data_IF_898762092421
#
_entry.id   IF_898762092421
#
_cell.length_a   1.000
_cell.length_b   1.000
_cell.length_c   1.000
_cell.angle_alpha   90.00
_cell.angle_beta   90.00
_cell.angle_gamma   90.00
#
_symmetry.space_group_name_H-M   'P 1'
#
loop_
_entity.id
_entity.type
_entity.pdbx_description
1 polymer ?
#
# COMPACT_ATOMS: atom_id res chain seq x y z
N UNK A 1 19.80 -44.30 -34.41
CA UNK A 1 19.62 -42.76 -33.40
C UNK A 1 19.17 -42.83 -31.97
N UNK A 2 20.21 -42.59 -31.02
CA UNK A 2 19.98 -42.11 -29.93
C UNK A 2 18.91 -40.57 -29.56
N UNK A 3 17.92 -40.89 -28.77
CA UNK A 3 17.01 -39.35 -29.06
C UNK A 3 17.30 -38.89 -28.05
N UNK A 4 18.17 -37.80 -27.40
CA UNK A 4 18.93 -37.02 -26.59
C UNK A 4 17.46 -35.89 -26.43
N UNK A 5 16.25 -36.42 -25.91
CA UNK A 5 15.21 -35.68 -25.03
C UNK A 5 15.55 -34.93 -24.22
N UNK A 6 15.41 -34.12 -23.22
CA UNK A 6 15.54 -33.62 -22.19
C UNK A 6 15.08 -34.17 -21.27
N UNK A 7 15.61 -34.84 -20.30
CA UNK A 7 14.17 -35.33 -19.15
C UNK A 7 13.34 -34.46 -18.09
N UNK A 8 12.22 -34.18 -18.09
CA UNK A 8 11.33 -33.27 -17.88
C UNK A 8 10.70 -34.10 -16.74
N UNK A 9 10.81 -34.94 -16.11
CA UNK A 9 10.12 -35.95 -15.17
C UNK A 9 10.41 -35.42 -13.75
N UNK A 10 11.67 -34.33 -13.84
CA UNK A 10 12.16 -34.18 -12.00
C UNK A 10 11.52 -32.49 -12.10
N UNK A 11 10.77 -32.46 -12.48
CA UNK A 11 9.89 -30.63 -11.83
C UNK A 11 9.90 -30.94 -10.80
N UNK A 12 10.31 -30.49 -9.90
CA UNK A 12 9.30 -30.75 -8.25
C UNK A 12 8.20 -29.99 -8.33
N UNK A 13 6.99 -30.40 -8.69
CA UNK A 13 5.33 -29.81 -8.20
C UNK A 13 5.37 -29.23 -6.93
N UNK A 14 6.32 -28.74 -6.06
CA UNK A 14 5.91 -28.02 -4.53
C UNK A 14 6.56 -26.93 -4.92
N UNK A 15 5.66 -25.51 -5.26
CA UNK A 15 5.41 -24.59 -5.47
C UNK A 15 4.59 -24.04 -4.05
N UNK A 16 4.56 -25.05 -2.83
CA UNK A 16 4.03 -24.39 -1.56
C UNK A 16 5.15 -23.71 -1.01
N UNK A 17 5.15 -22.61 -1.34
CA UNK A 17 5.26 -21.06 -0.16
C UNK A 17 4.51 -21.26 0.29
N UNK A 18 3.80 -21.72 1.05
CA UNK A 18 3.21 -21.64 2.65
C UNK A 18 4.15 -21.75 3.82
N UNK A 19 4.67 -21.47 4.02
CA UNK A 19 5.50 -21.06 5.59
C UNK A 19 4.22 -20.08 6.17
N UNK A 20 4.06 -20.25 7.57
CA UNK A 20 2.78 -19.65 8.05
C UNK A 20 3.43 -18.51 8.81
N UNK A 21 4.50 -18.75 9.01
CA UNK A 21 5.82 -18.37 10.23
C UNK A 21 6.09 -16.82 9.54
N UNK A 22 5.92 -16.67 8.31
CA UNK A 22 6.74 -15.65 7.82
C UNK A 22 5.85 -14.05 7.89
N UNK A 23 6.71 -13.01 8.43
CA UNK A 23 6.26 -12.00 9.10
C UNK A 23 5.71 -10.94 8.71
N UNK A 24 5.29 -10.85 7.25
CA UNK A 24 5.45 -10.27 5.97
C UNK A 24 4.08 -9.82 5.05
N UNK A 25 2.61 -10.49 6.18
CA UNK A 25 1.99 -10.78 5.39
C UNK A 25 0.77 -9.19 5.68
N UNK A 26 0.95 -8.27 6.32
CA UNK A 26 0.57 -6.88 6.19
C UNK A 26 1.54 -5.60 5.90
N UNK A 27 2.98 -6.01 5.67
CA UNK A 27 3.56 -4.79 4.96
C UNK A 27 3.23 -3.97 4.14
N UNK A 28 2.45 -4.13 3.09
CA UNK A 28 2.09 -2.93 2.13
C UNK A 28 1.86 -1.56 2.48
N UNK A 29 1.03 -1.21 3.68
CA UNK A 29 -0.01 0.07 3.69
C UNK A 29 1.06 0.57 4.23
N UNK A 30 1.97 -0.23 5.56
CA UNK A 30 2.90 0.80 6.01
C UNK A 30 4.18 0.93 6.01
N UNK A 31 4.65 -0.10 5.02
CA UNK A 31 6.08 0.43 4.20
C UNK A 31 5.91 1.92 3.45
N UNK A 32 4.42 2.22 2.39
CA UNK A 32 4.62 3.48 1.81
C UNK A 32 3.88 4.37 2.95
N UNK A 33 3.53 4.10 3.70
CA UNK A 33 3.44 5.07 4.88
C UNK A 33 4.33 6.04 5.63
N UNK A 34 5.26 5.01 5.97
CA UNK A 34 6.55 4.72 6.23
C UNK A 34 7.25 5.97 5.58
N UNK A 35 7.49 5.55 3.98
CA UNK A 35 8.05 5.81 2.85
C UNK A 35 7.55 7.62 3.00
N UNK A 36 6.37 7.86 2.85
CA UNK A 36 5.67 9.23 2.82
C UNK A 36 5.98 9.81 4.06
N UNK A 37 6.26 9.27 5.39
CA UNK A 37 6.93 10.42 6.54
C UNK A 37 7.89 10.48 6.53
N UNK A 38 8.78 9.72 6.06
CA UNK A 38 10.56 9.51 6.04
C UNK A 38 10.83 10.75 5.21
N UNK A 39 10.37 11.42 4.09
CA UNK A 39 10.19 11.99 2.79
C UNK A 39 10.17 13.04 3.43
N UNK A 40 8.88 13.60 3.99
CA UNK A 40 8.33 14.33 4.58
C UNK A 40 8.81 15.07 5.71
N UNK A 41 9.86 15.71 5.41
CA UNK A 41 10.80 16.65 6.48
C UNK A 41 10.25 17.98 7.04
N UNK A 42 9.12 17.88 7.88
CA UNK A 42 8.45 19.12 8.49
C UNK A 42 9.53 19.97 8.91
N UNK A 43 9.98 21.17 8.67
CA UNK A 43 10.53 22.38 9.78
C UNK A 43 9.68 23.12 10.83
N UNK A 44 9.76 22.36 11.65
CA UNK A 44 8.87 22.95 13.30
C UNK A 44 9.80 24.26 13.76
N UNK A 45 9.11 25.23 12.77
CA UNK A 45 9.85 26.48 12.91
C UNK A 45 8.36 27.23 13.39
N UNK A 46 8.01 27.76 14.81
CA UNK A 46 7.01 28.40 15.15
C UNK A 46 5.69 28.02 15.12
N UNK A 47 5.66 26.72 14.98
CA UNK A 47 3.98 26.22 15.29
C UNK A 47 3.54 25.73 16.78
N UNK A 48 4.72 26.34 17.58
CA UNK A 48 4.78 25.82 19.39
C UNK A 48 3.88 26.58 20.05
N UNK A 49 3.36 28.12 19.39
CA UNK A 49 2.57 28.72 20.35
C UNK A 49 0.79 28.41 20.68
N UNK A 50 0.74 27.93 19.22
CA UNK A 50 -0.73 27.71 19.24
C UNK A 50 -1.25 25.93 19.33
N UNK A 51 -0.44 25.70 19.31
CA UNK A 51 -0.58 23.91 19.11
C UNK A 51 -1.01 23.38 20.58
N UNK A 52 -0.20 24.24 21.80
CA UNK A 52 -0.90 24.52 22.98
C UNK A 52 -1.97 24.57 23.88
N UNK A 53 -2.77 25.51 22.98
CA UNK A 53 -3.91 26.27 23.57
C UNK A 53 -5.10 24.96 22.83
N UNK A 54 -4.65 24.15 21.44
CA UNK A 54 -5.70 23.18 21.18
C UNK A 54 -5.87 21.75 21.35
N UNK A 55 -4.72 21.57 22.09
CA UNK A 55 -4.17 20.00 23.23
C UNK A 55 -5.30 19.99 24.31
N UNK A 56 -5.33 21.22 25.31
CA UNK A 56 -6.52 20.95 26.24
C UNK A 56 -7.84 20.45 25.55
N UNK A 57 -8.47 21.30 24.53
CA UNK A 57 -9.62 21.04 23.98
C UNK A 57 -9.98 19.98 23.05
N UNK A 58 -9.00 19.48 22.61
CA UNK A 58 -8.86 17.88 21.75
C UNK A 58 -8.56 16.25 22.84
N UNK A 59 -8.01 16.98 24.36
CA UNK A 59 -7.93 16.14 25.06
C UNK A 59 -9.64 16.49 26.02
N UNK A 60 -10.33 17.52 25.61
CA UNK A 60 -11.73 17.08 26.48
C UNK A 60 -12.63 16.67 25.71
N UNK A 61 -12.54 16.74 24.74
CA UNK A 61 -13.48 15.64 23.49
C UNK A 61 -12.74 14.30 23.75
N UNK A 62 -11.65 14.03 23.21
CA UNK A 62 -11.31 12.84 23.45
C UNK A 62 -11.51 12.06 25.07
N UNK A 63 -11.64 12.46 26.16
CA UNK A 63 -12.12 12.35 27.33
C UNK A 63 -13.59 12.08 27.49
N UNK A 64 -14.31 12.93 26.90
CA UNK A 64 -15.86 12.43 26.24
C UNK A 64 -16.02 11.24 25.88
N UNK A 65 -15.33 11.18 24.61
CA UNK A 65 -15.60 10.13 23.72
C UNK A 65 -15.31 8.46 24.16
N UNK A 66 -14.10 8.69 25.10
CA UNK A 66 -13.46 7.78 25.91
C UNK A 66 -14.31 7.05 27.14
N UNK A 67 -14.99 8.31 27.60
CA UNK A 67 -16.33 7.89 28.66
C UNK A 67 -17.44 7.38 27.84
N UNK A 68 -18.10 7.93 27.11
CA UNK A 68 -18.74 7.17 25.72
C UNK A 68 -18.63 5.56 25.63
N UNK A 69 -17.47 5.32 25.42
CA UNK A 69 -16.54 3.82 24.67
C UNK A 69 -17.36 3.28 25.95
N UNK A 70 -16.55 3.28 27.47
CA UNK A 70 -16.91 2.97 28.65
C UNK A 70 -18.26 2.94 29.19
N UNK A 71 -19.08 3.78 29.04
CA UNK A 71 -20.73 3.87 29.54
C UNK A 71 -21.27 2.78 27.81
N UNK A 72 -20.82 2.53 26.75
CA UNK A 72 -21.83 1.51 25.99
C UNK A 72 -21.43 0.46 26.61
N UNK A 73 -19.58 0.02 26.87
CA UNK A 73 -19.50 -1.26 27.47
C UNK A 73 -19.77 -1.79 28.70
N UNK A 74 -20.27 -1.04 29.78
CA UNK A 74 -20.43 -0.88 31.00
C UNK A 74 -22.28 -1.40 30.87
N UNK A 75 -22.86 -1.49 29.68
CA UNK A 75 -24.29 -1.42 29.68
C UNK A 75 -23.97 -3.62 29.48
N UNK A 76 -24.75 -3.65 30.65
CA UNK A 76 -25.50 -4.91 29.98
C UNK A 76 -26.26 -5.95 29.31
N UNK A 77 -26.69 -4.92 28.25
CA UNK A 77 -27.01 -5.59 27.12
C UNK A 77 -26.06 -5.98 26.24
N UNK A 78 -24.52 -6.10 26.37
CA UNK A 78 -23.29 -6.23 25.82
C UNK A 78 -22.72 -7.25 26.74
N UNK A 79 -22.89 -8.84 26.03
CA UNK A 79 -22.31 -9.82 27.04
C UNK A 79 -20.86 -9.47 26.80
N UNK A 80 -20.12 -8.89 27.45
CA UNK A 80 -18.87 -8.85 27.96
C UNK A 80 -17.67 -10.17 28.63
N UNK A 81 -18.23 -10.70 29.22
CA UNK A 81 -18.39 -11.88 30.00
C UNK A 81 -19.18 -12.94 29.18
N UNK A 82 -18.53 -14.42 28.97
CA UNK A 82 -19.50 -15.09 28.77
C UNK A 82 -20.03 -15.21 29.83
N UNK A 83 -21.35 -15.37 30.36
CA UNK A 83 -22.42 -15.24 31.35
C UNK A 83 -23.38 -16.43 30.44
N UNK A 84 -22.49 -17.05 29.35
CA UNK A 84 -22.79 -18.33 28.00
C UNK A 84 -22.02 -19.37 28.99
N UNK A 85 -21.68 -19.64 30.54
CA UNK A 85 -21.20 -20.85 30.79
C UNK A 85 -22.02 -22.21 30.68
N UNK A 86 -23.18 -21.80 30.70
CA UNK A 86 -24.36 -22.87 30.82
C UNK A 86 -25.01 -22.79 29.07
N UNK A 87 -25.02 -22.00 28.28
CA UNK A 87 -25.98 -22.02 27.07
C UNK A 87 -25.24 -22.25 25.79
N UNK A 88 -23.83 -22.51 26.31
CA UNK A 88 -23.14 -23.18 24.52
C UNK A 88 -23.65 -24.42 24.50
N UNK A 89 -23.82 -25.41 25.27
CA UNK A 89 -24.60 -26.48 24.95
C UNK A 89 -26.02 -26.45 24.42
N UNK A 90 -26.95 -25.42 24.34
CA UNK A 90 -28.09 -25.25 23.75
C UNK A 90 -28.29 -24.84 22.10
N UNK A 91 -26.87 -24.94 21.47
CA UNK A 91 -27.18 -24.58 20.13
C UNK A 91 -28.08 -25.36 18.98
N UNK A 92 -29.38 -25.19 18.27
CA UNK A 92 -29.94 -25.89 18.02
C UNK A 92 -29.19 -25.69 16.03
N UNK A 93 -28.37 -26.21 16.02
CA UNK A 93 -27.60 -26.87 14.69
C UNK A 93 -28.82 -27.62 13.43
N UNK A 94 -29.61 -26.59 12.59
CA UNK A 94 -30.14 -26.86 11.60
C UNK A 94 -29.09 -27.62 10.45
N UNK A 95 -29.15 -29.02 10.55
CA UNK A 95 -28.70 -29.78 9.24
C UNK A 95 -28.80 -29.09 8.04
N UNK A 96 -30.19 -28.86 7.66
CA UNK A 96 -30.88 -28.98 6.45
C UNK A 96 -30.18 -27.52 5.47
N UNK A 97 -29.87 -26.35 6.48
CA UNK A 97 -29.23 -25.43 6.00
C UNK A 97 -27.48 -25.39 5.42
N UNK A 98 -26.40 -26.50 6.12
CA UNK A 98 -25.45 -26.78 6.02
C UNK A 98 -25.39 -27.59 4.63
N UNK A 99 -26.24 -28.18 4.12
CA UNK A 99 -26.30 -29.46 2.78
C UNK A 99 -25.26 -28.38 1.71
N UNK A 100 -25.45 -27.35 1.26
CA UNK A 100 -24.90 -26.14 0.50
C UNK A 100 -24.11 -24.90 1.44
N UNK A 101 -23.03 -25.24 2.04
CA UNK A 101 -22.31 -24.00 2.49
C UNK A 101 -21.66 -23.60 1.66
N UNK A 102 -22.33 -22.00 1.12
CA UNK A 102 -21.76 -20.85 0.49
C UNK A 102 -20.90 -20.35 1.37
N UNK A 103 -19.89 -20.52 0.59
CA UNK A 103 -18.93 -19.33 1.13
C UNK A 103 -19.02 -17.84 1.66
N UNK A 104 -18.26 -17.17 2.54
CA UNK A 104 -18.67 -15.89 2.84
C UNK A 104 -18.58 -14.84 1.33
N UNK A 105 -17.10 -15.32 1.12
CA UNK A 105 -17.21 -14.64 -0.78
C UNK A 105 -18.07 -14.76 -1.96
N UNK A 106 -18.64 -16.05 -1.88
CA UNK A 106 -19.43 -16.51 -2.91
C UNK A 106 -21.02 -15.61 -2.57
N UNK A 107 -21.11 -15.96 -0.95
CA UNK A 107 -22.25 -14.84 -0.97
C UNK A 107 -22.04 -13.75 -1.22
N UNK A 108 -21.48 -12.76 -0.76
CA UNK A 108 -21.20 -11.67 -0.40
C UNK A 108 -21.55 -11.07 -2.24
N UNK A 109 -20.30 -11.92 -3.25
CA UNK A 109 -20.57 -12.19 -4.75
C UNK A 109 -21.69 -11.93 -4.97
N UNK A 110 -22.58 -12.69 -4.63
CA UNK A 110 -24.19 -12.95 -5.37
C UNK A 110 -25.12 -11.25 -4.62
N UNK A 111 -24.42 -11.08 -3.67
CA UNK A 111 -25.06 -10.01 -3.29
C UNK A 111 -25.15 -8.99 -4.08
N UNK A 112 -23.22 -8.47 -3.91
CA UNK A 112 -22.85 -7.33 -4.44
C UNK A 112 -23.14 -7.18 -6.10
N UNK A 113 -23.08 -8.25 -6.89
CA UNK A 113 -23.38 -8.23 -8.21
C UNK A 113 -24.64 -8.00 -8.71
N UNK A 114 -25.67 -9.13 -7.41
CA UNK A 114 -26.77 -8.62 -8.74
C UNK A 114 -27.81 -7.91 -7.58
N UNK A 115 -27.61 -7.86 -6.56
CA UNK A 115 -28.38 -6.25 -5.89
C UNK A 115 -28.03 -5.15 -5.81
N UNK A 116 -26.77 -5.15 -5.52
CA UNK A 116 -25.83 -3.54 -5.19
C UNK A 116 -24.84 -3.42 -6.03
N UNK A 117 -25.33 -3.97 -7.44
CA UNK A 117 -24.29 -3.51 -8.32
C UNK A 117 -24.34 -1.60 -8.73
N UNK A 118 -25.02 -1.16 -8.80
CA UNK A 118 -25.08 0.54 -8.70
C UNK A 118 -24.00 0.74 -7.66
N UNK A 119 -24.17 0.33 -6.40
CA UNK A 119 -23.00 0.73 -5.16
C UNK A 119 -21.68 0.60 -5.48
N UNK A 120 -21.49 -0.56 -6.10
CA UNK A 120 -20.21 -1.29 -6.92
C UNK A 120 -19.92 -0.39 -7.91
N UNK A 121 -20.77 0.37 -8.98
CA UNK A 121 -20.17 1.04 -9.78
C UNK A 121 -19.75 2.60 -9.01
N UNK A 122 -20.60 2.80 -8.89
CA UNK A 122 -20.54 4.33 -8.12
C UNK A 122 -18.93 4.16 -6.97
N UNK A 123 -18.62 3.46 -6.92
CA UNK A 123 -17.65 2.46 -5.93
C UNK A 123 -16.44 2.90 -6.46
N UNK A 124 -16.52 2.00 -8.14
CA UNK A 124 -15.39 2.03 -9.09
C UNK A 124 -15.44 4.03 -9.60
N UNK A 125 -16.28 4.47 -10.00
CA UNK A 125 -16.04 6.14 -10.36
C UNK A 125 -15.32 7.02 -9.05
N UNK A 126 -15.75 6.53 -7.85
CA UNK A 126 -14.91 7.45 -6.88
C UNK A 126 -13.56 7.01 -6.75
N UNK A 127 -13.24 5.40 -7.05
CA UNK A 127 -11.26 5.03 -7.35
C UNK A 127 -10.75 5.54 -8.44
N UNK A 128 -11.59 5.63 -10.18
CA UNK A 128 -11.45 6.38 -10.91
C UNK A 128 -11.06 7.90 -10.81
N UNK A 129 -11.45 8.41 -9.83
CA UNK A 129 -11.57 9.58 -9.82
C UNK A 129 -10.36 10.70 -8.23
N UNK A 130 -9.97 9.45 -7.55
CA UNK A 130 -9.13 9.47 -6.82
C UNK A 130 -7.69 9.55 -7.63
N UNK A 131 -7.48 8.42 -8.39
CA UNK A 131 -6.75 7.95 -9.08
C UNK A 131 -6.31 9.29 -10.06
N UNK A 132 -7.25 9.87 -10.99
CA UNK A 132 -6.94 11.28 -11.71
C UNK A 132 -6.69 12.09 -10.80
N UNK A 133 -6.85 12.50 -9.77
CA UNK A 133 -6.87 13.65 -8.78
C UNK A 133 -5.29 13.49 -8.09
N UNK A 134 -5.16 12.26 -7.96
CA UNK A 134 -3.54 12.06 -7.47
C UNK A 134 -2.88 12.40 -8.81
N UNK A 135 -3.21 12.03 -10.30
CA UNK A 135 -1.61 11.88 -11.28
C UNK A 135 -2.30 13.72 -11.32
N UNK A 136 -3.21 14.44 -11.85
CA UNK A 136 -3.39 15.97 -12.05
C UNK A 136 -2.73 16.24 -10.66
N UNK A 137 -2.70 16.21 -9.76
CA UNK A 137 -2.23 16.87 -8.50
C UNK A 137 -0.47 17.10 -8.19
N UNK A 138 0.25 15.85 -9.16
CA UNK A 138 1.51 15.83 -8.99
C UNK A 138 1.81 15.58 -10.71
N UNK A 139 0.66 16.39 -11.79
CA UNK A 139 1.45 17.04 -12.82
C UNK A 139 2.10 18.33 -12.70
N UNK A 140 3.48 18.59 -12.56
CA UNK A 140 3.86 19.91 -12.03
C UNK A 140 4.52 20.06 -13.98
N UNK A 141 3.42 21.26 -14.84
CA UNK A 141 4.19 21.71 -15.91
C UNK A 141 5.78 22.05 -15.21
N UNK A 142 6.87 21.87 -15.80
CA UNK A 142 8.06 22.79 -15.89
C UNK A 142 8.15 23.26 -17.02
N UNK A 143 8.08 24.55 -17.31
CA UNK A 143 8.06 25.05 -18.48
C UNK A 143 9.09 25.55 -19.15
N UNK A 144 10.04 25.27 -18.69
CA UNK A 144 11.93 25.62 -18.72
C UNK A 144 12.43 23.98 -18.75
N UNK A 145 11.88 23.06 -19.59
CA UNK A 145 12.86 21.74 -19.92
C UNK A 145 13.92 22.36 -20.59
N UNK A 146 15.55 22.08 -20.49
CA UNK A 146 16.70 22.88 -21.15
C UNK A 146 16.76 21.19 -21.80
N UNK A 147 16.43 21.46 -23.72
CA UNK A 147 16.36 20.81 -24.33
C UNK A 147 17.74 20.17 -24.24
N UNK A 148 18.26 18.47 -23.74
CA UNK A 148 19.87 18.60 -24.24
C UNK A 148 19.77 18.29 -25.48
N UNK A 149 20.26 19.05 -26.54
CA UNK A 149 20.92 18.82 -27.44
C UNK A 149 21.86 18.03 -28.16
N UNK A 150 21.67 16.43 -28.10
CA UNK A 150 22.64 15.42 -28.11
C UNK A 150 23.69 15.19 -29.23
N UNK A 151 23.16 16.35 -30.35
CA UNK A 151 24.06 16.29 -31.44
C UNK A 151 25.10 17.32 -30.89
N UNK A 152 24.67 18.48 -30.18
CA UNK A 152 25.63 19.86 -29.98
C UNK A 152 26.83 18.80 -28.98
N UNK A 153 25.58 17.83 -28.14
CA UNK A 153 26.91 17.50 -26.58
C UNK A 153 27.84 16.59 -27.72
N UNK A 154 27.76 15.79 -28.31
CA UNK A 154 28.46 14.50 -28.82
C UNK A 154 29.28 15.41 -30.03
N UNK A 155 29.22 16.57 -30.66
CA UNK A 155 30.21 16.96 -31.07
C UNK A 155 31.50 17.71 -30.47
N UNK A 156 30.88 18.38 -29.55
CA UNK A 156 31.43 18.84 -28.61
C UNK A 156 32.65 17.92 -27.91
N UNK A 157 32.40 17.01 -27.72
CA UNK A 157 32.87 15.75 -26.73
C UNK A 157 34.28 14.90 -27.73
N UNK A 158 33.31 14.94 -29.17
CA UNK A 158 34.29 14.36 -29.91
C UNK A 158 35.60 14.83 -29.79
N UNK A 159 35.74 16.67 -29.94
CA UNK A 159 36.44 17.93 -30.53
C UNK A 159 37.19 17.47 -29.02
N UNK A 160 36.81 17.38 -27.27
CA UNK A 160 37.32 17.24 -26.35
C UNK A 160 38.38 16.23 -25.99
N UNK A 161 37.71 14.72 -26.46
CA UNK A 161 38.37 13.87 -26.85
C UNK A 161 40.12 13.92 -27.75
N UNK A 162 39.47 14.36 -28.58
CA UNK A 162 41.11 14.35 -29.98
C UNK A 162 41.86 15.59 -28.76
N UNK A 163 41.61 16.61 -28.31
CA UNK A 163 42.13 17.84 -27.71
C UNK A 163 43.16 16.97 -26.16
N UNK A 164 42.67 16.17 -25.41
CA UNK A 164 42.97 15.70 -24.32
C UNK A 164 43.60 14.88 -24.61
N UNK A 165 43.40 14.31 -25.63
CA UNK A 165 44.08 12.70 -26.41
C UNK A 165 45.87 12.89 -26.85
N UNK A 166 45.94 14.19 -27.57
CA UNK A 166 46.99 14.99 -28.20
C UNK A 166 48.04 15.67 -27.10
N UNK A 167 47.20 16.24 -25.60
CA UNK A 167 47.91 17.00 -25.13
C UNK A 167 48.90 15.64 -23.74
N UNK A 168 47.63 15.05 -23.61
CA UNK A 168 48.83 13.64 -22.65
C UNK A 168 49.50 12.59 -23.63
N UNK A 169 49.40 12.48 -24.81
CA UNK A 169 50.49 12.33 -25.31
C UNK A 169 51.51 13.10 -26.04
N UNK A 170 51.66 14.17 -25.91
CA UNK A 170 52.91 15.37 -25.75
C UNK A 170 53.30 15.54 -24.47
N UNK A 171 52.49 15.15 -23.56
CA UNK A 171 53.17 15.71 -22.08
C UNK A 171 54.11 14.48 -21.91
N UNK A 172 53.01 13.22 -21.80
CA UNK A 172 54.25 11.91 -21.84
C UNK A 172 55.65 11.91 -22.95
N UNK A 173 55.16 12.56 -23.63
CA UNK A 173 57.12 12.20 -24.43
C UNK A 173 57.95 13.27 -23.96
N UNK A 174 57.54 14.31 -23.01
CA UNK A 174 58.37 15.78 -22.80
C UNK A 174 58.77 15.56 -21.06
N UNK A 175 58.55 13.83 -20.96
CA UNK A 175 59.31 13.46 -19.10
C UNK A 175 59.96 12.25 -20.00
#
# INVERSE_FOLDING_TARGET
MVSYGPNIDHIPHDITLKDPNLPLRSGNGAISSLFIFMMLHIQITEIHEEVWFYLPVSGIIGLIFWWEMFFILDNENIPLLPTQRNTTSLIYMVYASKVRSWTNLETLGNLLYTYYFVLFFVSGHILLVAIIGTMVLTMQRTTKVKRQDVSQENAIDSRRTIIRRITFSLTTYVR
#
